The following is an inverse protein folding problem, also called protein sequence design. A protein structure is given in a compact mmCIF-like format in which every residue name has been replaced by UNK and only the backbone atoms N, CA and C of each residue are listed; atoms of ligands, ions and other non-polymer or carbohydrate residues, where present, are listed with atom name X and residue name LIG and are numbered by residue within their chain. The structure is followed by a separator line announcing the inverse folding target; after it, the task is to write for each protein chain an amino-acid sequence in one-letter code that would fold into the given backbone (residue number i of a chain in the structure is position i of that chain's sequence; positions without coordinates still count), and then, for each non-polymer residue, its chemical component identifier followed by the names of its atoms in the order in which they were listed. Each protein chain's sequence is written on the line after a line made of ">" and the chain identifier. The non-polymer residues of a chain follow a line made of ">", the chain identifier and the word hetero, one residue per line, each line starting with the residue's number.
data_IF_648128239336
#
_entry.id   IF_648128239336
#
_cell.length_a   1.000
_cell.length_b   1.000
_cell.length_c   1.000
_cell.angle_alpha   90.00
_cell.angle_beta   90.00
_cell.angle_gamma   90.00
#
_symmetry.space_group_name_H-M   'P 1'
#
loop_
_entity.id
_entity.type
_entity.pdbx_description
1 polymer ?
#
# COMPACT_ATOMS: atom_id res chain seq x y z
N UNK A 1 -1.50 3.65 0.57
CA UNK A 1 -1.53 2.01 0.13
C UNK A 1 -0.04 1.89 0.63
N UNK A 2 0.05 0.91 1.27
CA UNK A 2 1.42 0.03 1.79
C UNK A 2 1.55 -0.97 0.31
N UNK A 3 3.01 -1.35 0.40
CA UNK A 3 3.39 -2.55 -0.79
C UNK A 3 4.39 -3.55 -0.26
N UNK A 4 5.22 -4.07 -1.37
CA UNK A 4 5.84 -5.04 -1.03
C UNK A 4 7.78 -5.13 -1.17
N UNK A 5 8.44 -5.89 -0.67
CA UNK A 5 10.00 -6.09 -0.47
C UNK A 5 10.36 -4.83 -0.40
N UNK A 6 11.57 -4.22 -0.41
CA UNK A 6 12.41 -3.50 -0.22
C UNK A 6 11.56 -2.11 -0.18
N UNK A 7 10.78 -1.83 -0.98
CA UNK A 7 9.76 -0.75 -1.08
C UNK A 7 8.73 -0.31 0.68
N UNK A 8 8.06 -1.77 0.60
CA UNK A 8 7.72 -1.20 1.75
C UNK A 8 8.65 -1.13 2.75
N UNK A 9 9.85 -1.80 3.43
CA UNK A 9 10.61 -0.78 4.20
C UNK A 9 11.58 0.24 4.33
N UNK A 10 11.33 0.86 2.95
CA UNK A 10 11.96 2.38 2.29
C UNK A 10 10.79 3.47 3.22
N UNK A 11 9.68 2.67 2.17
CA UNK A 11 8.28 3.53 2.51
C UNK A 11 8.06 3.57 4.33
N UNK A 12 8.63 3.18 4.74
CA UNK A 12 7.90 3.10 6.39
C UNK A 12 9.29 4.10 6.79
N UNK A 13 10.36 4.05 6.28
CA UNK A 13 11.45 5.22 6.70
C UNK A 13 11.42 6.57 6.05
N UNK A 14 10.80 6.18 5.17
CA UNK A 14 10.27 8.28 4.49
C UNK A 14 8.92 8.19 5.50
N UNK A 15 8.21 7.92 5.47
CA UNK A 15 6.79 8.48 6.63
C UNK A 15 7.18 8.80 7.73
N UNK A 16 7.85 8.22 8.92
CA UNK A 16 8.99 8.34 10.05
C UNK A 16 9.95 9.42 10.37
N UNK A 17 10.57 9.51 8.97
CA UNK A 17 11.67 10.44 8.98
C UNK A 17 11.58 11.62 8.24
N UNK A 18 11.00 11.82 7.25
CA UNK A 18 10.79 12.95 6.72
C UNK A 18 8.70 13.25 6.33
N UNK A 19 7.99 12.80 6.66
CA UNK A 19 6.58 13.40 6.80
C UNK A 19 6.18 13.35 7.69
N UNK A 20 5.93 12.56 8.97
CA UNK A 20 5.26 12.98 10.29
C UNK A 20 5.71 13.37 11.37
N UNK A 21 7.47 13.91 11.03
CA UNK A 21 7.87 14.95 12.17
C UNK A 21 7.48 16.52 11.57
N UNK A 22 7.20 16.52 10.31
CA UNK A 22 6.91 17.75 9.89
C UNK A 22 5.43 18.12 9.20
N UNK A 23 4.01 17.12 9.60
CA UNK A 23 2.94 17.33 9.15
C UNK A 23 2.20 15.98 9.99
N UNK A 24 0.93 16.66 10.34
CA UNK A 24 0.16 16.06 11.29
C UNK A 24 -0.99 15.63 9.44
N UNK A 25 -1.62 14.25 9.57
CA UNK A 25 -1.95 14.11 8.19
C UNK A 25 -2.92 12.27 8.74
N UNK A 26 -4.29 12.80 8.85
CA UNK A 26 -5.24 11.79 8.54
C UNK A 26 -4.78 11.39 7.79
N UNK A 27 -4.45 9.43 7.28
CA UNK A 27 -4.51 8.44 6.30
C UNK A 27 -5.06 7.58 6.44
N UNK A 28 -5.95 6.95 5.20
CA UNK A 28 -6.47 6.14 5.33
C UNK A 28 -5.50 5.16 4.60
N UNK A 29 -5.50 4.12 5.37
CA UNK A 29 -4.34 2.98 5.30
C UNK A 29 -4.77 2.01 5.04
N UNK A 30 -4.30 1.28 3.93
CA UNK A 30 -4.41 -0.22 3.14
C UNK A 30 -3.20 -0.73 2.64
N UNK A 31 -3.28 -2.15 3.14
CA UNK A 31 -1.94 -2.96 2.66
C UNK A 31 -2.57 -3.68 1.26
N UNK A 32 -1.59 -3.22 0.31
CA UNK A 32 -1.57 -3.75 -0.57
C UNK A 32 -0.02 -4.91 -0.67
N UNK A 33 0.42 -5.34 0.31
CA UNK A 33 1.16 -6.15 0.39
C UNK A 33 0.89 -7.55 -0.25
N UNK A 34 1.20 -8.43 -1.18
CA UNK A 34 0.73 -9.60 -1.87
C UNK A 34 0.28 -10.58 -0.22
N UNK A 35 0.63 -11.12 0.53
CA UNK A 35 -0.06 -11.92 1.60
C UNK A 35 -1.51 -11.07 1.85
N UNK A 36 -1.41 -10.15 2.15
CA UNK A 36 -2.75 -9.11 2.51
C UNK A 36 -3.71 -9.67 1.39
N UNK A 37 -3.21 -8.53 -0.14
CA UNK A 37 -3.99 -8.94 -0.92
C UNK A 37 -4.79 -10.59 -1.73
N UNK A 38 -3.50 -11.35 -1.17
CA UNK A 38 -3.67 -13.26 -1.54
C UNK A 38 -5.24 -13.52 -0.71
N UNK A 39 -5.14 -13.08 1.22
CA UNK A 39 -6.23 -12.99 2.50
C UNK A 39 -7.64 -12.79 1.86
N UNK A 40 -7.11 -11.51 1.14
CA UNK A 40 -8.59 -10.71 0.47
C UNK A 40 -9.07 -10.87 -0.69
N UNK A 41 -8.68 -12.16 -1.26
CA UNK A 41 -8.68 -12.09 -2.47
C UNK A 41 -8.82 -11.27 -3.40
N UNK A 42 -8.06 -10.12 -2.87
CA UNK A 42 -7.82 -8.84 -4.03
C UNK A 42 -8.80 -8.07 -3.62
N UNK A 43 -9.69 -8.12 -2.99
CA UNK A 43 -10.72 -6.92 -1.90
C UNK A 43 -10.58 -5.99 -1.93
N UNK A 44 -8.93 -6.46 -0.91
CA UNK A 44 -8.24 -4.67 -0.41
C UNK A 44 -7.52 -3.97 -1.47
N UNK A 45 -7.17 -4.73 -2.74
CA UNK A 45 -6.79 -3.49 -3.64
C UNK A 45 -8.51 -2.25 -4.65
N UNK A 46 -9.37 -3.05 -4.61
CA UNK A 46 -10.68 -2.28 -5.16
C UNK A 46 -11.25 -1.37 -3.71
N UNK A 47 -11.39 -1.86 -2.94
CA UNK A 47 -11.59 -0.80 -1.92
C UNK A 47 -10.35 0.56 -1.38
N UNK A 48 -9.32 0.42 -1.76
CA UNK A 48 -8.33 0.50 -1.52
C UNK A 48 -8.58 2.01 -3.03
N UNK A 49 -8.92 1.63 -4.46
CA UNK A 49 -9.38 2.21 -5.85
C UNK A 49 -10.60 3.29 -5.12
N UNK A 50 -11.41 2.64 -4.85
CA UNK A 50 -12.53 3.09 -4.33
C UNK A 50 -12.39 4.26 -3.35
N UNK A 51 -11.48 3.98 -2.85
CA UNK A 51 -11.24 5.40 -1.39
C UNK A 51 -10.78 6.46 -2.23
N UNK A 52 -9.41 6.05 -3.05
CA UNK A 52 -9.36 7.49 -3.91
C UNK A 52 -10.14 7.84 -4.68
N UNK A 53 -11.13 7.32 -5.32
CA UNK A 53 -12.23 7.52 -6.27
C UNK A 53 -13.20 8.63 -5.47
N UNK A 54 -13.32 8.31 -3.95
CA UNK A 54 -13.99 9.29 -3.08
C UNK A 54 -13.25 10.36 -2.94
N UNK A 55 -11.91 10.20 -2.55
CA UNK A 55 -11.17 11.23 -1.79
C UNK A 55 -10.45 12.05 -2.39
N UNK A 56 -10.13 11.39 -3.78
CA UNK A 56 -9.41 12.12 -5.19
C UNK A 56 -7.57 11.97 -4.36
N UNK A 57 -7.17 11.61 -3.76
CA UNK A 57 -5.57 11.53 -3.66
C UNK A 57 -5.46 10.28 -3.05
N UNK A 58 -4.41 9.82 -3.91
CA UNK A 58 -3.87 8.34 -3.42
C UNK A 58 -2.11 9.03 -3.49
N UNK A 59 -1.67 7.97 -2.59
CA UNK A 59 -0.17 7.35 -2.82
C UNK A 59 0.11 5.93 -2.28
N UNK A 60 0.69 5.54 -3.25
CA UNK A 60 0.97 4.00 -3.41
C UNK A 60 2.61 4.05 -3.47
N UNK A 61 2.81 2.81 -2.59
CA UNK A 61 4.04 1.91 -2.35
C UNK A 61 3.81 0.97 -3.71
N UNK A 62 5.49 0.62 -4.45
CA UNK A 62 5.42 -0.33 -5.40
C UNK A 62 4.92 -1.95 -4.74
N UNK A 63 4.17 -2.23 -5.91
CA UNK A 63 3.62 -3.50 -5.73
C UNK A 63 3.98 -5.06 -6.46
N UNK A 64 4.21 -6.64 -5.45
CA UNK A 64 4.18 -7.55 -6.65
C UNK A 64 3.34 -7.74 -7.58
N UNK A 65 3.42 -7.84 -8.86
CA UNK A 65 2.44 -8.60 -9.84
C UNK A 65 2.59 -10.32 -9.68
N UNK A 66 2.30 -10.74 -9.69
CA UNK A 66 3.04 -12.04 -9.13
C UNK A 66 2.57 -12.94 -10.34
N UNK A 67 3.73 -13.64 -10.90
CA UNK A 67 3.58 -14.35 -11.55
C UNK A 67 3.31 -16.39 -11.41
N UNK A 68 3.54 -17.00 -12.06
CA UNK A 68 3.54 -18.31 -12.05
C UNK A 68 4.49 -19.39 -11.44
N UNK A 69 5.87 -18.42 -11.51
CA UNK A 69 6.86 -18.88 -10.83
C UNK A 69 6.52 -18.44 -9.35
N UNK A 70 6.09 -17.47 -8.85
CA UNK A 70 5.93 -16.57 -7.41
C UNK A 70 4.38 -16.90 -6.74
N UNK A 71 3.50 -17.83 -7.63
CA UNK A 71 2.26 -18.52 -6.83
C UNK A 71 2.98 -19.98 -6.72
N UNK A 72 3.40 -20.70 -5.82
CA UNK A 72 3.45 -21.70 -5.69
C UNK A 72 2.51 -22.26 -4.32
#
# INVERSE_FOLDING_TARGET
>A
MDGDEMTRVIWEKIKEKLIFPYLDLECLYYDLGLPHRDQTEDQVTYDAAQAILKYNVGIKCATITPDEARVK
#
